data_IF_014242021312
#
_entry.id   IF_014242021312
#
_cell.length_a   1.000
_cell.length_b   1.000
_cell.length_c   1.000
_cell.angle_alpha   90.00
_cell.angle_beta   90.00
_cell.angle_gamma   90.00
#
_symmetry.space_group_name_H-M   'P 1'
#
loop_
_entity.id
_entity.type
_entity.pdbx_description
1 polymer ?
#
# COMPACT_ATOMS: atom_id res chain seq x y z
N UNK A 1 9.43 -28.94 -29.89
CA UNK A 1 10.76 -28.35 -29.18
C UNK A 1 11.05 -27.36 -29.83
N UNK A 2 10.30 -26.11 -29.56
CA UNK A 2 11.48 -25.29 -30.40
C UNK A 2 11.56 -24.57 -28.73
N UNK A 3 12.91 -24.48 -28.36
CA UNK A 3 13.96 -23.63 -27.66
C UNK A 3 14.06 -21.96 -27.88
N UNK A 4 12.94 -21.61 -27.25
CA UNK A 4 12.63 -20.18 -26.75
C UNK A 4 13.27 -19.30 -26.77
N UNK A 5 13.46 -18.86 -27.95
CA UNK A 5 14.69 -17.49 -27.57
C UNK A 5 14.39 -16.76 -26.46
N UNK A 6 15.74 -16.68 -25.77
CA UNK A 6 15.82 -16.14 -24.29
C UNK A 6 16.16 -14.51 -24.85
N UNK A 7 14.82 -13.90 -24.32
CA UNK A 7 14.42 -12.37 -24.69
C UNK A 7 15.60 -12.06 -23.46
N UNK A 8 16.29 -11.75 -23.39
CA UNK A 8 17.35 -11.09 -22.55
C UNK A 8 16.95 -9.41 -22.47
N UNK A 9 16.15 -9.30 -21.25
CA UNK A 9 15.51 -7.97 -20.95
C UNK A 9 16.83 -7.35 -20.07
N UNK A 10 17.16 -6.36 -20.91
CA UNK A 10 18.22 -5.35 -20.58
C UNK A 10 17.67 -3.91 -19.68
N UNK A 11 18.11 -3.16 -18.82
CA UNK A 11 18.31 -1.82 -17.83
C UNK A 11 17.37 -0.59 -19.29
N UNK A 12 17.98 -1.27 -20.61
CA UNK A 12 17.07 0.12 -21.53
C UNK A 12 15.53 -0.33 -22.22
N UNK A 13 15.11 -1.91 -22.07
CA UNK A 13 13.86 -2.22 -22.11
C UNK A 13 13.14 -1.33 -20.88
N UNK A 14 13.93 -1.45 -19.66
CA UNK A 14 12.88 -0.90 -18.61
C UNK A 14 12.75 0.60 -18.84
N UNK A 15 13.69 1.67 -19.36
CA UNK A 15 14.32 2.39 -19.35
C UNK A 15 12.85 3.03 -20.54
N UNK A 16 12.53 2.46 -21.74
CA UNK A 16 11.44 2.34 -22.90
C UNK A 16 10.47 2.55 -21.92
N UNK A 17 9.88 1.52 -21.37
CA UNK A 17 8.84 0.93 -20.55
C UNK A 17 8.45 2.74 -19.61
N UNK A 18 9.73 2.96 -18.80
CA UNK A 18 9.38 4.14 -18.13
C UNK A 18 8.77 5.25 -18.55
N UNK A 19 9.72 4.97 -19.89
CA UNK A 19 8.65 6.68 -21.31
C UNK A 19 7.24 6.69 -21.23
N UNK A 20 6.83 5.15 -21.10
CA UNK A 20 5.36 5.12 -20.62
C UNK A 20 4.59 5.97 -19.78
N UNK A 21 5.14 5.74 -18.75
CA UNK A 21 4.72 6.30 -17.29
C UNK A 21 5.19 8.30 -17.43
N UNK A 22 6.04 8.36 -18.06
CA UNK A 22 6.60 9.35 -18.29
C UNK A 22 5.37 10.37 -19.13
N UNK A 23 4.72 9.66 -20.15
CA UNK A 23 4.12 10.21 -21.22
C UNK A 23 2.47 10.67 -20.32
N UNK A 24 2.55 9.79 -19.51
CA UNK A 24 0.99 9.62 -18.50
C UNK A 24 1.30 11.21 -17.87
N UNK A 25 2.29 11.73 -16.95
CA UNK A 25 2.88 12.54 -16.35
C UNK A 25 2.97 13.88 -16.99
N UNK A 26 3.22 13.63 -17.76
CA UNK A 26 2.88 14.91 -19.37
C UNK A 26 1.80 15.04 -19.36
N UNK A 27 1.06 14.23 -20.06
CA UNK A 27 -0.79 14.37 -20.16
C UNK A 27 -1.16 14.69 -18.59
N UNK A 28 -0.92 14.22 -17.90
CA UNK A 28 -1.23 15.02 -16.31
C UNK A 28 -1.00 16.44 -16.27
N UNK A 29 0.27 16.61 -16.34
CA UNK A 29 0.65 18.31 -16.40
C UNK A 29 -0.05 19.01 -17.41
N UNK A 30 0.04 18.29 -18.39
CA UNK A 30 -1.13 19.37 -19.45
C UNK A 30 -2.80 19.53 -19.15
N UNK A 31 -3.14 18.81 -18.85
CA UNK A 31 -4.59 18.37 -18.34
C UNK A 31 -4.83 18.84 -16.38
N UNK A 32 -3.74 19.33 -15.64
CA UNK A 32 -3.56 19.84 -14.80
C UNK A 32 -4.41 19.14 -13.59
N UNK A 33 -3.87 17.92 -13.91
CA UNK A 33 -4.84 16.67 -13.25
C UNK A 33 -4.09 16.57 -11.82
N UNK A 34 -2.91 16.95 -11.47
CA UNK A 34 -1.86 16.87 -10.27
C UNK A 34 -1.30 15.65 -9.90
N UNK A 35 -1.31 14.19 -10.34
CA UNK A 35 -1.00 13.25 -10.43
C UNK A 35 0.33 12.95 -11.30
N UNK A 36 0.95 13.79 -11.83
CA UNK A 36 2.12 13.12 -12.47
C UNK A 36 3.29 13.09 -11.77
N UNK A 37 3.28 14.09 -10.70
CA UNK A 37 4.83 13.69 -9.97
C UNK A 37 4.57 12.40 -9.24
N UNK A 38 3.43 11.95 -8.49
CA UNK A 38 3.25 10.61 -7.74
C UNK A 38 3.50 9.77 -8.27
N UNK A 39 2.79 9.58 -10.05
CA UNK A 39 3.21 8.98 -10.92
C UNK A 39 4.67 8.23 -11.06
N UNK A 40 5.24 9.42 -11.59
CA UNK A 40 6.88 9.28 -11.26
C UNK A 40 7.52 8.58 -10.33
N UNK A 41 7.36 9.65 -9.20
CA UNK A 41 7.84 8.74 -7.70
C UNK A 41 7.36 7.01 -7.44
N UNK A 42 6.06 6.68 -7.85
CA UNK A 42 5.50 5.24 -7.93
C UNK A 42 6.33 4.40 -8.55
N UNK A 43 6.54 4.64 -9.89
CA UNK A 43 7.52 4.17 -10.94
C UNK A 43 8.74 3.91 -10.72
N UNK A 44 9.76 5.07 -10.09
CA UNK A 44 11.17 5.02 -9.64
C UNK A 44 11.13 4.22 -8.44
N UNK A 45 10.02 4.26 -7.80
CA UNK A 45 9.99 3.50 -6.28
C UNK A 45 10.18 1.56 -6.41
N UNK A 46 8.88 1.42 -7.73
CA UNK A 46 8.79 0.37 -8.07
C UNK A 46 10.14 -0.47 -8.96
N UNK A 47 10.56 0.41 -9.55
CA UNK A 47 11.99 -0.14 -10.01
C UNK A 47 12.82 -0.36 -9.01
N UNK A 48 13.01 0.66 -8.13
CA UNK A 48 13.84 0.58 -6.95
C UNK A 48 13.71 -0.91 -5.89
N UNK A 49 12.35 -0.84 -5.84
CA UNK A 49 12.07 -2.08 -5.18
C UNK A 49 11.96 -3.71 -5.75
N UNK A 50 11.49 -3.93 -6.80
CA UNK A 50 11.71 -4.43 -7.87
C UNK A 50 13.41 -5.39 -7.33
N UNK A 51 14.13 -4.14 -7.79
CA UNK A 51 15.53 -4.64 -8.15
C UNK A 51 15.91 -5.11 -6.81
N UNK A 52 15.75 -4.39 -5.74
CA UNK A 52 15.81 -5.20 -4.09
C UNK A 52 15.35 -6.33 -3.53
N UNK A 53 14.19 -6.71 -4.22
CA UNK A 53 13.43 -7.76 -3.99
C UNK A 53 14.34 -8.82 -4.79
N UNK A 54 14.87 -9.04 -6.22
CA UNK A 54 15.54 -9.55 -6.87
C UNK A 54 16.45 -10.12 -6.45
N UNK A 55 17.52 -9.51 -5.61
CA UNK A 55 18.78 -9.40 -4.59
C UNK A 55 18.14 -10.47 -3.40
N UNK A 56 17.14 -10.02 -2.85
CA UNK A 56 16.87 -10.66 -1.25
C UNK A 56 16.30 -11.65 -1.74
N UNK A 57 15.45 -12.04 -2.68
CA UNK A 57 14.97 -13.52 -3.08
C UNK A 57 16.21 -14.46 -3.65
N UNK A 58 16.92 -14.34 -4.14
CA UNK A 58 17.89 -14.76 -4.67
C UNK A 58 18.61 -15.54 -2.94
N UNK A 59 19.16 -14.55 -2.32
CA UNK A 59 19.99 -15.05 -1.16
C UNK A 59 18.67 -16.06 0.35
N UNK A 60 18.11 -16.10 -0.19
CA UNK A 60 16.83 -16.75 0.43
C UNK A 60 16.81 -17.90 -0.31
N UNK A 61 16.84 -18.23 -1.16
CA UNK A 61 16.79 -19.44 -1.95
C UNK A 61 17.85 -19.79 -2.01
N UNK A 62 18.85 -19.52 -1.73
CA UNK A 62 20.47 -20.63 -1.67
C UNK A 62 20.21 -20.90 0.18
N UNK A 63 19.87 -19.87 0.81
CA UNK A 63 19.31 -20.33 2.39
C UNK A 63 18.91 -21.83 2.27
N UNK A 64 17.63 -22.40 1.53
CA UNK A 64 16.93 -23.06 1.80
C UNK A 64 16.34 -23.93 3.34
N UNK A 65 16.58 -22.98 4.11
CA UNK A 65 16.24 -22.84 5.82
C UNK A 65 14.56 -22.17 5.45
N UNK A 66 14.21 -22.86 6.42
CA UNK A 66 12.29 -22.55 7.03
C UNK A 66 12.31 -21.08 7.78
N UNK A 67 13.58 -21.34 8.38
CA UNK A 67 13.77 -20.01 9.24
C UNK A 67 13.77 -18.72 8.55
N UNK A 68 14.61 -18.81 7.60
CA UNK A 68 14.83 -17.39 6.55
C UNK A 68 13.45 -17.59 5.68
N UNK A 69 12.45 -18.12 5.37
CA UNK A 69 11.25 -18.11 4.70
C UNK A 69 10.30 -17.54 5.58
N UNK A 70 10.24 -18.24 7.03
CA UNK A 70 9.91 -17.33 8.00
C UNK A 70 10.16 -15.69 8.30
N UNK A 71 11.30 -15.51 8.19
CA UNK A 71 11.89 -14.43 8.97
C UNK A 71 11.21 -13.72 7.29
N UNK A 72 11.36 -13.51 6.24
CA UNK A 72 10.85 -13.06 4.93
C UNK A 72 9.31 -12.26 5.13
N UNK A 73 8.32 -13.72 5.23
CA UNK A 73 7.13 -13.77 5.66
C UNK A 73 6.74 -12.85 6.89
N UNK A 74 7.61 -12.50 7.88
CA UNK A 74 7.33 -11.41 8.61
C UNK A 74 8.08 -9.90 8.55
N UNK A 75 8.86 -9.94 7.75
CA UNK A 75 8.73 -8.86 7.28
C UNK A 75 8.44 -8.33 6.05
N UNK A 76 7.54 -8.68 5.06
CA UNK A 76 6.57 -8.74 4.21
C UNK A 76 5.43 -8.56 5.02
N UNK A 77 4.87 -9.01 6.46
CA UNK A 77 3.60 -8.61 7.18
C UNK A 77 3.96 -7.08 7.55
N UNK A 78 5.28 -6.97 8.13
CA UNK A 78 5.66 -5.62 8.97
C UNK A 78 5.45 -4.59 7.87
N UNK A 79 6.08 -4.93 6.65
CA UNK A 79 6.15 -3.48 5.81
C UNK A 79 5.13 -3.20 5.25
N UNK A 80 3.69 -4.29 4.83
CA UNK A 80 2.93 -3.85 4.62
C UNK A 80 1.74 -3.45 5.38
N UNK A 81 1.87 -4.01 6.70
CA UNK A 81 1.23 -3.10 7.67
C UNK A 81 1.87 -1.73 7.58
N UNK A 82 3.24 -1.07 7.75
CA UNK A 82 3.62 0.10 7.62
C UNK A 82 2.93 0.48 6.05
N UNK A 83 2.81 0.28 5.53
CA UNK A 83 2.49 0.52 3.74
C UNK A 83 0.52 0.98 3.93
N UNK A 84 0.22 0.13 4.93
CA UNK A 84 -1.25 0.14 5.09
C UNK A 84 -1.67 1.48 5.77
N UNK A 85 -0.94 2.07 7.03
CA UNK A 85 -0.81 3.19 8.10
C UNK A 85 -0.24 4.23 6.71
N UNK A 86 0.79 3.79 7.05
CA UNK A 86 1.88 5.05 6.62
C UNK A 86 1.44 5.82 5.37
N UNK A 87 1.18 4.92 4.10
CA UNK A 87 0.78 5.78 3.05
C UNK A 87 -0.35 5.89 2.44
N UNK A 88 -1.14 4.55 2.39
CA UNK A 88 -2.37 4.37 2.14
C UNK A 88 -3.98 4.74 2.61
N UNK A 89 -3.65 4.56 3.82
CA UNK A 89 -4.85 5.46 4.89
C UNK A 89 -5.19 6.55 5.16
N UNK A 90 -5.91 7.52 4.60
CA UNK A 90 -6.11 8.56 4.42
C UNK A 90 -6.69 9.09 6.46
N UNK A 91 -7.60 7.95 6.50
CA UNK A 91 -8.22 7.94 7.82
C UNK A 91 -7.64 7.50 8.70
N UNK A 92 -6.82 7.50 9.88
CA UNK A 92 -6.66 6.53 10.86
C UNK A 92 -6.55 6.75 12.33
N UNK A 93 -6.61 5.44 12.78
CA UNK A 93 -7.04 5.68 14.67
C UNK A 93 -5.78 5.43 15.68
N UNK A 94 -5.95 5.39 16.47
CA UNK A 94 -5.06 5.22 17.85
C UNK A 94 -4.53 3.64 17.58
N UNK A 95 -3.28 3.13 17.38
CA UNK A 95 -2.64 1.81 17.36
C UNK A 95 -3.52 0.85 16.35
N UNK A 96 -3.59 1.90 15.22
CA UNK A 96 -3.98 1.05 13.61
C UNK A 96 -2.30 0.32 13.50
N UNK A 97 -1.25 0.51 13.12
CA UNK A 97 -0.25 -0.07 12.93
C UNK A 97 -0.23 -2.23 13.47
N UNK A 98 0.21 -1.89 14.68
CA UNK A 98 -0.41 -3.07 15.49
C UNK A 98 -1.41 -4.14 15.41
N UNK A 99 -2.88 -2.56 15.42
CA UNK A 99 -4.42 -3.84 14.58
C UNK A 99 -4.00 -4.23 13.39
N UNK A 100 -3.32 -3.28 12.13
CA UNK A 100 -3.07 -3.85 11.13
C UNK A 100 -2.51 -4.87 10.97
N UNK A 101 -1.01 -5.03 11.56
CA UNK A 101 -0.15 -6.02 11.39
C UNK A 101 -1.03 -7.44 12.18
N UNK A 102 -1.61 -7.22 13.60
CA UNK A 102 -2.21 -8.22 13.73
C UNK A 102 -3.56 -8.96 12.79
N UNK A 103 -4.16 -7.76 12.04
CA UNK A 103 -4.96 -8.05 11.10
C UNK A 103 -4.53 -9.04 9.84
N UNK A 104 -3.55 -8.55 9.46
CA UNK A 104 -2.44 -9.30 8.43
C UNK A 104 -1.70 -10.83 8.52
N UNK A 105 -1.81 -10.80 9.89
CA UNK A 105 -0.88 -11.83 10.20
C UNK A 105 -1.87 -12.99 10.72
N UNK A 106 -3.02 -13.43 11.43
CA UNK A 106 -4.42 -13.54 11.03
C UNK A 106 -4.94 -13.77 10.36
N UNK A 107 -5.43 -13.18 9.14
CA UNK A 107 -5.52 -13.72 7.66
C UNK A 107 -4.80 -14.43 7.08
N UNK A 108 -3.50 -13.94 6.79
CA UNK A 108 -2.58 -14.51 5.42
C UNK A 108 -1.46 -15.34 5.93
N UNK A 109 -1.44 -15.55 7.72
CA UNK A 109 -0.53 -17.11 7.72
C UNK A 109 -1.61 -18.27 8.00
N UNK A 110 -2.67 -18.23 8.20
CA UNK A 110 -3.08 -19.31 8.22
C UNK A 110 -3.92 -20.19 6.91
N UNK A 111 -4.00 -18.81 6.11
CA UNK A 111 -4.37 -19.02 4.56
C UNK A 111 -3.39 -19.76 3.93
N UNK A 112 -2.53 -18.71 4.13
CA UNK A 112 -0.76 -19.21 3.00
C UNK A 112 -0.41 -20.68 3.23
N UNK A 113 -0.32 -21.04 5.25
CA UNK A 113 -0.26 -22.45 5.13
C UNK A 113 -1.30 -23.71 4.61
N UNK A 114 -2.45 -23.30 5.06
CA UNK A 114 -3.30 -24.40 4.58
C UNK A 114 -3.47 -24.31 2.94
N UNK A 115 -3.43 -22.73 2.55
CA UNK A 115 -3.64 -23.15 0.72
C UNK A 115 -2.18 -23.93 0.00
N UNK A 116 -1.37 -23.50 0.72
CA UNK A 116 -0.43 -24.19 0.01
C UNK A 116 0.14 -25.72 0.08
N UNK A 117 -0.69 -26.04 1.89
CA UNK A 117 -0.11 -27.31 2.17
C UNK A 117 -1.51 -28.20 1.46
N UNK A 118 -2.44 -27.85 1.55
CA UNK A 118 -3.92 -28.68 1.39
C UNK A 118 -4.18 -28.43 -0.12
N UNK A 119 -4.43 -26.92 -0.38
CA UNK A 119 -4.80 -26.34 -2.07
C UNK A 119 -3.91 -27.21 -2.69
N UNK A 120 -2.88 -26.55 -3.04
CA UNK A 120 -1.85 -26.67 -3.62
C UNK A 120 -1.04 -28.15 -3.76
N UNK A 121 -1.61 -29.02 -2.94
CA UNK A 121 -0.75 -30.62 -2.35
C UNK A 121 0.57 -30.38 -2.44
N UNK A 122 1.11 -29.36 -2.14
CA UNK A 122 3.26 -29.08 -1.91
C UNK A 122 3.40 -29.63 -0.61
N UNK A 123 3.98 -31.06 -0.51
CA UNK A 123 4.63 -31.83 0.63
C UNK A 123 5.84 -30.79 1.30
N UNK A 124 6.25 -29.55 0.93
CA UNK A 124 6.90 -29.23 1.54
C UNK A 124 6.50 -27.45 1.65
N UNK A 125 5.65 -26.85 2.32
CA UNK A 125 5.14 -25.60 2.41
C UNK A 125 5.49 -24.91 2.28
N UNK A 126 6.39 -24.84 2.86
CA UNK A 126 8.23 -23.94 3.34
C UNK A 126 9.12 -23.31 1.78
N UNK A 127 8.20 -24.16 0.86
CA UNK A 127 9.40 -24.23 -0.65
C UNK A 127 9.18 -22.42 -0.89
N UNK A 128 10.26 -21.93 -1.09
CA UNK A 128 10.47 -20.26 -0.86
C UNK A 128 10.21 -19.84 -1.98
N UNK A 129 10.56 -20.21 -3.34
CA UNK A 129 10.53 -20.37 -4.33
C UNK A 129 8.86 -19.66 -5.02
N UNK A 130 7.80 -21.08 -3.97
CA UNK A 130 6.27 -20.91 -4.38
C UNK A 130 5.84 -19.80 -3.36
N UNK A 131 6.05 -19.97 -1.96
CA UNK A 131 5.56 -19.89 -0.78
C UNK A 131 5.53 -17.91 -0.53
N UNK A 132 6.94 -17.73 -0.83
CA UNK A 132 7.19 -16.19 -0.94
C UNK A 132 6.48 -15.25 -1.72
N UNK A 133 6.29 -15.60 -3.42
CA UNK A 133 5.22 -15.04 -3.71
C UNK A 133 3.74 -14.71 -3.90
N UNK A 134 3.41 -15.94 -3.49
CA UNK A 134 2.08 -16.28 -2.80
C UNK A 134 2.34 -15.65 -1.58
N UNK A 135 2.71 -15.16 -0.49
CA UNK A 135 2.48 -14.89 0.45
C UNK A 135 2.91 -13.12 0.07
N UNK A 136 3.49 -12.98 -0.44
CA UNK A 136 3.60 -11.40 -0.97
C UNK A 136 2.18 -10.82 -2.22
N UNK A 137 1.79 -11.55 -2.86
CA UNK A 137 0.18 -11.79 -3.93
C UNK A 137 -1.05 -11.39 -2.31
N UNK A 138 -0.91 -12.19 -1.54
CA UNK A 138 -1.98 -11.92 -0.08
C UNK A 138 -1.89 -11.01 0.34
N UNK A 139 -0.60 -10.62 0.78
CA UNK A 139 -0.42 -9.12 1.44
C UNK A 139 -0.93 -7.88 0.63
N UNK A 140 -0.61 -8.21 -0.51
CA UNK A 140 -0.44 -6.74 -1.48
C UNK A 140 -1.78 -7.00 -1.41
N UNK A 141 -3.06 -7.53 -1.94
CA UNK A 141 -4.55 -7.89 -1.83
C UNK A 141 -4.85 -7.53 -0.70
N UNK A 142 -4.51 -7.58 0.63
CA UNK A 142 -5.46 -7.16 1.97
C UNK A 142 -5.02 -6.23 1.94
N UNK A 143 -3.79 -5.51 1.91
CA UNK A 143 -3.55 -4.00 2.68
C UNK A 143 -4.71 -3.06 1.20
N UNK A 144 -5.28 -3.47 0.20
CA UNK A 144 -6.22 -2.93 -0.47
C UNK A 144 -7.64 -3.19 0.19
N UNK A 145 -7.22 -3.96 0.86
CA UNK A 145 -9.00 -4.96 1.35
C UNK A 145 -9.35 -4.15 2.64
N UNK A 146 -8.31 -3.83 3.45
CA UNK A 146 -8.05 -3.17 4.85
C UNK A 146 -7.81 -1.87 5.12
N UNK A 147 -7.41 -1.16 4.03
CA UNK A 147 -7.37 0.27 3.59
C UNK A 147 -8.88 0.91 3.21
N UNK A 148 -9.58 0.25 2.17
CA UNK A 148 -10.87 0.35 1.53
C UNK A 148 -11.91 0.16 2.93
N UNK A 149 -11.49 -1.03 3.84
CA UNK A 149 -13.01 -1.39 4.60
C UNK A 149 -12.68 -0.77 6.42
N UNK A 150 -11.37 -0.04 6.45
CA UNK A 150 -11.06 0.67 7.45
C UNK A 150 -11.64 2.06 7.57
N UNK A 151 -11.33 2.88 6.20
CA UNK A 151 -11.56 4.34 5.72
C UNK A 151 -13.08 4.21 5.46
N UNK A 152 -13.44 3.37 5.09
CA UNK A 152 -15.11 3.44 4.47
C UNK A 152 -15.70 3.64 5.79
N UNK A 153 -15.90 2.43 7.15
CA UNK A 153 -15.86 2.97 8.16
C UNK A 153 -15.55 3.81 9.18
N UNK A 154 -14.43 4.14 9.04
CA UNK A 154 -14.11 5.75 9.77
C UNK A 154 -14.94 6.67 9.29
N UNK A 155 -14.67 7.18 7.72
CA UNK A 155 -15.46 7.89 6.97
C UNK A 155 -17.25 8.53 7.67
N UNK A 156 -17.76 7.36 7.26
CA UNK A 156 -19.12 6.63 7.72
C UNK A 156 -19.32 7.38 9.32
N UNK A 157 -18.59 6.71 10.25
CA UNK A 157 -18.54 7.39 11.56
C UNK A 157 -18.39 8.95 12.05
N UNK A 158 -17.69 9.64 11.07
CA UNK A 158 -17.67 10.92 10.88
C UNK A 158 -18.70 11.46 9.95
N UNK A 159 -18.99 10.97 9.23
CA UNK A 159 -19.95 11.86 8.58
C UNK A 159 -21.63 11.81 8.67
N UNK A 160 -21.78 10.87 9.40
CA UNK A 160 -22.80 10.09 9.87
C UNK A 160 -23.51 9.76 11.32
N UNK A 161 -22.28 10.50 12.66
CA UNK A 161 -22.13 10.58 13.95
C UNK A 161 -23.40 10.58 14.30
N UNK A 162 -24.03 11.53 14.27
CA UNK A 162 -25.74 12.22 14.56
C UNK A 162 -26.67 10.63 14.92
N UNK A 163 -26.48 10.15 13.73
CA UNK A 163 -27.68 8.81 13.25
C UNK A 163 -27.29 7.90 14.45
N UNK A 164 -25.62 7.14 14.35
CA UNK A 164 -25.13 6.37 15.43
C UNK A 164 -25.32 6.89 16.43
N UNK A 165 -25.57 8.17 16.92
CA UNK A 165 -26.07 8.60 18.50
C UNK A 165 -27.25 8.47 19.09
N UNK A 166 -28.29 8.84 18.12
CA UNK A 166 -29.35 8.68 17.89
C UNK A 166 -29.75 6.75 17.91
N UNK A 167 -29.15 6.03 17.42
CA UNK A 167 -29.54 4.94 17.66
C UNK A 167 -29.12 4.25 19.25
N UNK A 168 -27.85 4.73 19.81
CA UNK A 168 -27.52 4.45 20.67
C UNK A 168 -28.25 5.07 21.72
N UNK A 169 -28.91 6.38 21.62
CA UNK A 169 -29.83 6.68 22.64
C UNK A 169 -30.61 5.93 22.65
N UNK A 170 -31.53 5.42 21.71
CA UNK A 170 -32.88 4.47 21.57
C UNK A 170 -32.65 3.62 22.28
N UNK A 171 -31.54 2.78 23.03
CA UNK A 171 -31.04 1.66 23.70
C UNK A 171 -30.29 0.87 22.85
N UNK A 172 -29.84 0.88 21.51
CA UNK A 172 -29.30 0.03 20.18
C UNK A 172 -27.74 -0.10 21.01
N UNK A 173 -27.99 -1.68 20.37
CA UNK A 173 -26.26 -2.20 20.80
C UNK A 173 -25.26 -1.48 20.10
N UNK A 174 -23.79 -1.55 20.49
CA UNK A 174 -22.99 -1.01 19.38
C UNK A 174 -22.82 -1.95 18.12
N UNK A 175 -23.30 -3.13 18.07
CA UNK A 175 -23.11 -4.36 17.58
C UNK A 175 -24.51 -3.53 15.87
N UNK A 176 -25.67 -3.41 16.44
CA UNK A 176 -26.77 -2.96 16.31
C UNK A 176 -26.55 -1.83 15.03
N UNK A 177 -25.86 -0.42 15.60
CA UNK A 177 -25.71 0.71 15.50
C UNK A 177 -24.75 1.04 14.21
N UNK A 178 -23.60 -0.47 14.16
CA UNK A 178 -22.55 -0.34 13.25
C UNK A 178 -22.59 -1.80 12.20
N UNK A 179 -23.58 -2.10 12.37
CA UNK A 179 -24.25 -3.08 11.21
C UNK A 179 -24.23 -3.20 10.59
N UNK A 180 -24.94 -2.03 9.66
CA UNK A 180 -25.09 -1.00 8.75
C UNK A 180 -23.76 -0.73 7.90
N UNK A 181 -23.21 -0.04 8.90
CA UNK A 181 -22.05 0.97 8.30
C UNK A 181 -20.82 -0.42 8.23
N UNK A 182 -20.58 -1.13 8.56
CA UNK A 182 -19.81 -2.57 8.40
C UNK A 182 -20.25 -2.98 7.09
N UNK A 183 -21.04 -3.65 7.00
CA UNK A 183 -21.84 -4.65 5.61
C UNK A 183 -21.55 -3.45 4.50
N UNK A 184 -21.50 -1.99 4.48
CA UNK A 184 -21.74 -1.44 3.45
C UNK A 184 -19.78 -1.45 3.20
N UNK A 185 -19.09 -1.30 4.33
CA UNK A 185 -17.56 -0.88 4.35
C UNK A 185 -17.15 -1.92 3.59
N UNK A 186 -17.57 -3.22 4.03
CA UNK A 186 -17.27 -5.09 3.55
C UNK A 186 -17.84 -5.14 2.57
N UNK A 187 -18.36 -4.31 1.85
CA UNK A 187 -18.98 -4.83 0.74
C UNK A 187 -18.33 -4.25 -0.33
N UNK A 188 -17.81 -2.30 -0.14
CA UNK A 188 -16.65 -2.05 -0.83
C UNK A 188 -15.59 -2.25 -0.73
N UNK A 189 -15.08 -2.54 -0.12
CA UNK A 189 -13.84 -3.52 0.17
C UNK A 189 -13.88 -4.86 -0.34
N UNK A 190 -14.28 -5.90 -1.15
CA UNK A 190 -14.58 -6.75 -1.48
C UNK A 190 -14.88 -6.80 -2.95
N UNK A 191 -15.84 -5.65 -3.09
CA UNK A 191 -16.21 -5.99 -4.90
C UNK A 191 -14.58 -5.42 -5.88
N UNK A 192 -13.71 -5.17 -5.47
CA UNK A 192 -12.64 -5.34 -6.24
C UNK A 192 -12.30 -6.90 -6.80
N UNK A 193 -11.76 -7.16 -5.56
CA UNK A 193 -11.73 -9.04 -5.76
C UNK A 193 -12.82 -9.68 -6.38
N UNK A 194 -14.08 -9.55 -6.06
CA UNK A 194 -15.38 -10.25 -6.93
C UNK A 194 -15.23 -9.55 -8.35
N UNK A 195 -14.86 -8.79 -8.74
CA UNK A 195 -15.29 -8.07 -9.77
C UNK A 195 -14.18 -8.60 -10.94
N UNK A 196 -12.56 -8.72 -10.14
CA UNK A 196 -11.52 -9.50 -10.85
C UNK A 196 -12.10 -10.99 -10.76
N UNK A 197 -12.35 -11.72 -10.24
CA UNK A 197 -12.59 -12.71 -9.99
C UNK A 197 -13.88 -13.34 -11.64
N UNK A 198 -14.23 -12.20 -11.86
CA UNK A 198 -15.76 -12.62 -12.75
C UNK A 198 -15.10 -12.22 -14.58
N UNK A 199 -14.10 -11.58 -14.27
CA UNK A 199 -13.32 -11.42 -15.51
C UNK A 199 -12.17 -12.02 -15.88
N UNK A 200 -11.31 -13.12 -15.28
CA UNK A 200 -10.56 -13.39 -14.87
C UNK A 200 -10.76 -14.71 -15.78
N UNK A 201 -9.52 -14.96 -16.65
CA UNK A 201 -10.05 -16.45 -17.87
C UNK A 201 -10.95 -15.59 -19.08
N UNK A 202 -12.35 -15.12 -19.04
CA UNK A 202 -12.61 -14.52 -19.86
C UNK A 202 -11.82 -13.25 -21.02
N UNK A 203 -11.37 -12.34 -19.92
CA UNK A 203 -10.63 -11.03 -20.76
C UNK A 203 -8.93 -11.08 -20.67
N UNK A 204 -8.60 -11.15 -19.44
CA UNK A 204 -7.68 -11.03 -18.60
C UNK A 204 -7.00 -12.36 -18.23
N UNK A 205 -5.59 -12.80 -18.76
CA UNK A 205 -5.23 -13.86 -18.21
C UNK A 205 -4.07 -13.55 -17.42
N UNK A 206 -4.17 -14.02 -15.95
CA UNK A 206 -3.32 -13.65 -14.99
C UNK A 206 -1.78 -13.48 -15.39
N UNK A 207 -1.11 -12.55 -15.01
CA UNK A 207 0.54 -12.82 -15.17
C UNK A 207 1.24 -14.12 -14.55
N UNK A 208 0.88 -14.06 -13.61
CA UNK A 208 1.54 -15.47 -12.65
C UNK A 208 1.39 -17.07 -13.62
N UNK A 209 -0.22 -17.10 -14.28
CA UNK A 209 -0.64 -18.23 -15.24
C UNK A 209 0.20 -17.72 -16.35
N UNK A 210 0.20 -16.81 -16.51
CA UNK A 210 1.26 -16.80 -18.70
C UNK A 210 2.28 -16.98 -17.64
N UNK A 211 2.97 -16.79 -16.90
CA UNK A 211 4.62 -17.21 -16.21
C UNK A 211 4.94 -18.73 -15.97
N UNK A 212 3.61 -19.34 -15.39
CA UNK A 212 3.86 -20.65 -15.45
C UNK A 212 3.84 -21.36 -16.58
N UNK A 213 3.17 -20.80 -17.37
CA UNK A 213 2.42 -21.04 -19.16
C UNK A 213 4.15 -21.08 -19.76
N UNK A 214 4.77 -20.17 -19.84
CA UNK A 214 6.19 -19.97 -20.10
C UNK A 214 7.13 -20.54 -19.14
N UNK A 215 7.25 -20.72 -18.45
CA UNK A 215 8.33 -21.55 -17.17
C UNK A 215 7.86 -23.19 -18.33
N UNK A 216 7.18 -23.33 -18.99
CA UNK A 216 6.92 -25.05 -19.13
C UNK A 216 5.69 -25.38 -18.56
N UNK A 217 5.30 -24.96 -17.50
CA UNK A 217 3.97 -25.66 -16.93
C UNK A 217 3.25 -25.95 -18.26
N UNK A 218 2.40 -26.69 -17.85
CA UNK A 218 0.97 -27.29 -18.67
C UNK A 218 0.03 -26.35 -18.22
N UNK A 219 -0.94 -26.10 -19.77
CA UNK A 219 -1.91 -24.82 -19.39
C UNK A 219 -2.86 -25.38 -18.07
N UNK A 220 -3.34 -26.62 -18.55
CA UNK A 220 -4.30 -27.11 -17.26
C UNK A 220 -3.92 -26.93 -15.80
N UNK A 221 -2.72 -27.09 -15.70
CA UNK A 221 -2.16 -26.92 -14.35
C UNK A 221 -1.70 -25.66 -14.03
N UNK A 222 -1.40 -24.73 -14.71
CA UNK A 222 -1.28 -23.34 -14.50
C UNK A 222 -2.85 -22.36 -14.10
N UNK A 223 -3.63 -23.05 -14.84
CA UNK A 223 -4.99 -22.94 -14.88
C UNK A 223 -5.51 -23.09 -13.21
N UNK A 224 -5.71 -24.01 -13.00
CA UNK A 224 -5.97 -24.99 -11.63
C UNK A 224 -5.22 -24.17 -10.25
N UNK A 225 -3.84 -23.93 -10.39
CA UNK A 225 -3.33 -22.76 -9.34
C UNK A 225 -3.46 -21.97 -9.29
N UNK A 226 -4.01 -21.05 -10.29
CA UNK A 226 -4.27 -19.91 -10.53
C UNK A 226 -5.90 -20.09 -9.74
N UNK A 227 -6.79 -20.76 -9.91
CA UNK A 227 -7.98 -20.71 -9.22
C UNK A 227 -8.14 -20.48 -7.65
N UNK A 228 -7.22 -21.72 -7.38
CA UNK A 228 -6.58 -21.85 -5.81
C UNK A 228 -6.21 -20.22 -5.41
N UNK A 229 -5.34 -19.89 -6.35
CA UNK A 229 -4.79 -18.67 -5.51
C UNK A 229 -5.61 -17.56 -5.70
N UNK A 230 -6.70 -17.54 -6.60
CA UNK A 230 -7.61 -16.55 -6.61
C UNK A 230 -8.70 -16.43 -5.30
N UNK A 231 -9.06 -17.82 -4.97
CA UNK A 231 -9.66 -18.21 -3.78
C UNK A 231 -9.12 -17.93 -2.10
N UNK A 232 -7.16 -18.06 -2.61
CA UNK A 232 -6.62 -17.83 -1.18
C UNK A 232 -7.07 -16.40 -0.88
N UNK A 233 -6.38 -15.30 -2.09
CA UNK A 233 -6.40 -13.98 -2.21
C UNK A 233 -7.85 -13.46 -1.53
N UNK A 234 -8.96 -13.93 -2.00
CA UNK A 234 -10.57 -13.59 -1.44
C UNK A 234 -10.73 -14.22 -0.15
N UNK A 235 -10.60 -15.20 0.02
CA UNK A 235 -10.77 -16.14 1.56
C UNK A 235 -9.90 -14.80 2.52
N UNK A 236 -8.24 -14.29 2.48
CA UNK A 236 -7.59 -13.99 3.09
C UNK A 236 -8.22 -11.91 3.10
N UNK A 237 -8.25 -11.54 2.07
CA UNK A 237 -8.67 -10.34 2.08
C UNK A 237 -9.99 -10.00 2.45
N UNK A 238 -11.33 -10.89 2.81
CA UNK A 238 -12.16 -11.13 3.64
C UNK A 238 -11.89 -10.90 4.94
N UNK A 239 -11.26 -11.98 5.25
CA UNK A 239 -10.32 -11.90 6.83
C UNK A 239 -10.00 -10.98 7.42
N UNK A 240 -8.96 -10.21 6.67
CA UNK A 240 -8.27 -9.15 6.61
C UNK A 240 -9.11 -7.90 7.23
N UNK A 241 -9.86 -7.69 6.27
CA UNK A 241 -10.96 -6.25 6.07
C UNK A 241 -11.86 -6.63 7.44
N UNK A 242 -12.53 -7.82 7.71
CA UNK A 242 -13.26 -7.84 8.93
C UNK A 242 -12.22 -7.63 9.70
N UNK A 243 -11.34 -8.30 10.53
CA UNK A 243 -10.37 -7.95 11.31
C UNK A 243 -9.96 -6.48 11.49
N UNK A 244 -9.40 -5.71 10.51
CA UNK A 244 -9.31 -4.29 10.09
C UNK A 244 -10.16 -3.44 10.65
N UNK A 245 -11.45 -3.99 9.97
CA UNK A 245 -13.45 -3.27 10.26
C UNK A 245 -13.45 -3.05 11.94
N UNK A 246 -13.46 -4.31 12.56
CA UNK A 246 -13.70 -4.81 13.75
C UNK A 246 -12.68 -3.75 14.79
N UNK A 247 -11.33 -4.05 14.45
CA UNK A 247 -10.23 -2.97 15.23
C UNK A 247 -10.44 -1.66 15.08
N UNK A 248 -11.37 -1.22 13.83
CA UNK A 248 -11.50 0.27 13.51
C UNK A 248 -13.17 0.72 14.24
N UNK A 249 -13.84 -0.07 14.59
CA UNK A 249 -14.70 0.27 15.06
C UNK A 249 -14.83 0.55 16.93
N UNK A 250 -14.09 -1.05 17.50
CA UNK A 250 -14.05 -1.14 18.54
C UNK A 250 -12.98 0.15 19.40
N UNK A 251 -12.13 0.69 18.44
CA UNK A 251 -11.05 1.85 19.18
C UNK A 251 -11.82 2.97 18.83
N UNK A 252 -12.86 3.57 17.43
CA UNK A 252 -13.63 4.52 17.55
C UNK A 252 -15.21 4.65 18.53
N UNK A 253 -15.50 3.58 18.95
CA UNK A 253 -16.33 3.44 20.13
C UNK A 253 -16.54 2.86 20.82
N UNK A 254 -16.23 3.62 22.22
CA UNK A 254 -15.61 3.55 23.65
C UNK A 254 -16.06 2.39 24.13
N UNK A 255 -16.53 1.92 25.66
CA UNK A 255 -17.08 1.42 26.33
C UNK A 255 -18.87 1.61 26.92
N UNK A 256 -18.45 3.44 26.92
CA UNK A 256 -20.19 4.13 27.30
C UNK A 256 -20.89 4.33 26.10
N UNK A 257 -20.38 3.69 24.81
CA UNK A 257 -21.14 3.80 23.52
C UNK A 257 -21.33 5.49 23.19
N UNK A 258 -20.01 6.07 23.45
CA UNK A 258 -19.95 7.31 22.37
C UNK A 258 -18.57 7.51 21.38
N UNK A 259 -19.04 8.08 20.10
CA UNK A 259 -18.08 7.80 19.50
C UNK A 259 -16.65 8.76 19.71
N UNK A 260 -15.92 8.40 20.02
CA UNK A 260 -14.74 9.01 20.33
C UNK A 260 -14.04 9.49 18.96
N UNK A 261 -14.33 10.96 18.60
CA UNK A 261 -13.68 11.43 17.49
C UNK A 261 -12.39 12.02 17.32
N UNK A 262 -11.93 12.12 18.70
CA UNK A 262 -10.53 12.68 18.45
C UNK A 262 -9.57 11.27 18.73
N UNK A 263 -10.20 10.55 18.53
CA UNK A 263 -9.26 9.14 18.01
C UNK A 263 -9.37 8.77 17.06
N UNK A 264 -9.78 9.87 15.63
CA UNK A 264 -9.73 9.30 14.37
C UNK A 264 -9.02 10.92 13.86
N UNK A 265 -7.65 10.28 13.46
CA UNK A 265 -6.94 11.59 12.62
C UNK A 265 -7.29 11.16 11.25
N UNK A 266 -7.23 12.94 10.32
CA UNK A 266 -7.10 12.41 9.10
C UNK A 266 -5.54 13.15 8.97
N UNK A 267 -4.43 13.23 10.03
CA UNK A 267 -3.61 14.04 10.00
C UNK A 267 -2.27 12.78 8.81
N UNK A 268 -1.51 13.29 8.96
CA UNK A 268 0.07 12.49 7.75
C UNK A 268 0.50 11.83 9.15
N UNK A 269 1.46 10.63 8.49
CA UNK A 269 1.53 9.57 9.68
C UNK A 269 3.01 10.33 10.28
N UNK A 270 3.94 10.18 11.77
CA UNK A 270 4.47 10.67 12.10
C UNK A 270 5.65 10.73 11.68
N UNK A 271 6.26 9.62 11.01
CA UNK A 271 7.22 9.84 10.08
C UNK A 271 7.10 11.15 8.84
N UNK A 272 6.13 10.52 8.23
CA UNK A 272 6.29 11.87 7.30
C UNK A 272 6.47 13.53 7.57
N UNK A 273 5.36 13.35 8.73
CA UNK A 273 5.13 14.81 9.67
C UNK A 273 6.56 15.48 10.39
N UNK A 274 7.70 14.11 10.68
CA UNK A 274 8.86 14.58 10.78
C UNK A 274 9.94 14.59 10.03
N UNK A 275 9.30 14.32 8.40
CA UNK A 275 10.17 14.28 7.25
C UNK A 275 10.09 15.58 7.02
N UNK A 276 8.63 15.85 7.11
CA UNK A 276 8.55 17.09 6.06
C UNK A 276 8.68 18.47 7.12
N UNK A 277 8.76 18.11 8.23
CA UNK A 277 9.07 19.28 9.26
C UNK A 277 11.07 19.30 9.13
N UNK A 278 11.84 18.22 8.84
CA UNK A 278 13.27 18.17 8.49
C UNK A 278 13.32 19.04 7.36
N UNK A 279 12.45 18.67 6.34
CA UNK A 279 12.46 19.46 4.79
C UNK A 279 12.30 21.02 4.85
N UNK A 280 11.31 21.42 5.36
CA UNK A 280 11.16 22.43 5.83
C UNK A 280 11.55 23.32 6.63
N UNK A 281 12.58 22.52 7.30
CA UNK A 281 13.72 23.39 8.17
C UNK A 281 14.77 23.40 7.66
N UNK A 282 15.30 22.52 6.49
CA UNK A 282 16.50 22.78 5.42
C UNK A 282 16.25 23.79 4.61
N UNK A 283 14.79 24.05 4.17
CA UNK A 283 14.23 25.01 2.86
C UNK A 283 14.57 25.92 3.73
N UNK A 284 13.71 26.33 5.05
CA UNK A 284 13.77 27.83 5.71
C UNK A 284 15.38 28.45 5.91
N UNK A 285 16.03 27.45 6.39
CA UNK A 285 17.42 27.53 6.67
C UNK A 285 17.99 28.18 4.98
N UNK A 286 17.91 27.25 4.08
CA UNK A 286 18.44 27.60 2.70
C UNK A 286 17.70 29.03 2.59
N UNK A 287 16.41 29.30 2.56
CA UNK A 287 15.76 30.82 2.28
C UNK A 287 16.41 32.23 3.44
N UNK A 288 16.68 31.59 4.33
CA UNK A 288 17.39 32.76 5.40
C UNK A 288 18.74 33.09 4.73
N UNK A 289 19.50 31.98 4.61
CA UNK A 289 21.03 31.89 4.34
C UNK A 289 20.89 32.85 2.75
N UNK A 290 19.93 32.53 1.45
CA UNK A 290 19.86 33.31 0.48
C UNK A 290 19.31 34.77 0.95
N UNK A 291 18.22 34.75 1.59
CA UNK A 291 18.37 36.31 1.65
C UNK A 291 19.46 37.18 2.77
N UNK A 292 20.18 36.81 3.58
CA UNK A 292 21.20 36.98 4.56
C UNK A 292 21.99 37.56 3.14
N UNK A 293 22.61 36.60 2.40
CA UNK A 293 23.63 37.12 1.39
C UNK A 293 22.69 37.67 0.45
N UNK A 294 22.11 38.07 0.05
CA UNK A 294 21.03 39.36 -0.72
C UNK A 294 20.92 40.47 -0.07
N UNK A 295 20.79 40.60 1.22
CA UNK A 295 21.30 41.79 2.45
C UNK A 295 22.86 42.37 1.75
N UNK A 296 23.22 41.08 2.43
CA UNK A 296 24.89 41.87 2.46
C UNK A 296 25.54 42.15 0.79
N UNK A 297 24.73 41.73 -0.49
CA UNK A 297 25.18 42.24 -1.67
C UNK A 297 24.45 43.56 -1.61
N UNK A 298 23.38 44.17 -1.25
CA UNK A 298 22.70 45.20 -1.30
C UNK A 298 23.58 46.77 -0.35
N UNK A 299 24.22 46.32 0.55
CA UNK A 299 24.83 46.72 1.89
C UNK A 299 26.44 46.84 0.98
N UNK A 300 26.73 46.24 0.50
CA UNK A 300 28.35 46.56 -0.34
C UNK A 300 28.13 47.46 -1.45
N UNK A 301 26.59 47.57 -2.32
CA UNK A 301 26.67 48.18 -3.32
C UNK A 301 26.23 49.60 -3.07
N UNK A 302 25.58 49.81 -1.55
CA UNK A 302 25.94 51.50 -1.67
C UNK A 302 26.86 52.22 -0.71
N UNK A 303 28.17 51.19 -0.84
CA UNK A 303 29.18 51.63 -0.21
C UNK A 303 30.66 52.43 -1.01
N UNK A 304 30.15 52.63 -2.53
CA UNK A 304 31.39 52.94 -3.57
C UNK A 304 30.61 53.53 -4.18
N UNK A 305 30.28 55.15 -4.14
CA UNK A 305 29.59 55.76 -4.90
C UNK A 305 29.02 57.51 -4.55
N UNK A 306 29.61 57.72 -3.42
CA UNK A 306 28.80 59.49 -3.12
C UNK A 306 30.01 60.34 -4.02
N UNK A 307 30.26 60.39 -5.47
CA UNK A 307 30.69 61.80 -5.88
C UNK A 307 29.99 62.64 -5.79
N UNK A 308 30.25 64.17 -5.19
CA UNK A 308 29.50 65.03 -5.00
C UNK A 308 29.35 66.36 -5.81
N UNK A 309 28.25 66.41 -6.38
CA UNK A 309 28.12 67.37 -7.96
C UNK A 309 28.91 68.37 -7.77
N UNK A 310 29.64 68.98 -8.90
CA UNK A 310 30.20 70.27 -9.33
C UNK A 310 29.27 70.64 -9.92
N UNK A 311 29.11 72.20 -9.79
CA UNK A 311 28.38 73.46 -9.55
C UNK A 311 27.44 73.71 -9.65
N UNK A 312 27.32 75.21 -9.47
CA UNK A 312 25.98 75.63 -8.81
C UNK A 312 25.63 76.69 -7.66
#
# INVERSE_FOLDING_TARGET
MSAGQNTHLNWVNVGIGFCFVAADAVVSYGLGLGVGTSLVSAAIRCIVQLSIMALVLQSVFEASSPWAVAGIACLLLVLGSFETVANKSKYRFSGMLPSTFVAMAISTIPVSIIGTRFAMSETEFWAAEKYIPILGMLCGSTISGIVVATTAVLKELHENRDKVETYLAFGASRYEACKPIATSALRLALTPTINQMSVIGLISIPGMMTGAILGGASVDQAAKLQMVIMFMINACTTLASIVGMFSALYRAIDDCARIRSERIFSEKFILWRARDRAINGVVDAGKAGYQKLRHSNHSSANGNGERAPLLG
#
